data_IF_459084105499
#
_entry.id   IF_459084105499
#
_cell.length_a   1.000
_cell.length_b   1.000
_cell.length_c   1.000
_cell.angle_alpha   90.00
_cell.angle_beta   90.00
_cell.angle_gamma   90.00
#
_symmetry.space_group_name_H-M   'P 1'
#
loop_
_entity.id
_entity.type
_entity.pdbx_description
1 polymer ?
#
# COMPACT_ATOMS: atom_id res chain seq x y z
N UNK A 1 -6.98 -13.79 -11.41
CA UNK A 1 -7.46 -12.34 -11.07
C UNK A 1 -6.08 -11.81 -12.22
N UNK A 2 -6.99 -10.80 -12.92
CA UNK A 2 -6.63 -10.16 -13.39
C UNK A 2 -5.97 -9.04 -12.95
N UNK A 3 -4.58 -8.62 -13.56
CA UNK A 3 -3.98 -7.64 -13.02
C UNK A 3 -4.28 -6.37 -13.68
N UNK A 4 -4.98 -5.24 -12.89
CA UNK A 4 -5.65 -3.93 -13.74
C UNK A 4 -4.65 -2.92 -13.87
N UNK A 5 -3.57 -2.78 -13.29
CA UNK A 5 -2.54 -1.83 -13.45
C UNK A 5 -1.20 -2.29 -13.64
N UNK A 6 -0.44 -2.15 -14.44
CA UNK A 6 1.30 -2.67 -14.53
C UNK A 6 1.98 -1.74 -13.82
N UNK A 7 1.83 -0.28 -13.74
CA UNK A 7 2.70 0.50 -12.92
C UNK A 7 2.05 1.56 -11.88
N UNK A 8 1.15 1.54 -12.07
CA UNK A 8 0.71 2.72 -10.76
C UNK A 8 0.03 1.70 -10.00
N UNK A 9 -0.57 0.67 -9.51
CA UNK A 9 -0.65 -0.36 -8.33
C UNK A 9 -1.93 0.41 -7.41
N UNK A 10 -2.09 0.69 -6.24
CA UNK A 10 -2.84 1.30 -5.42
C UNK A 10 -2.78 2.74 -5.65
N UNK A 11 -2.02 3.27 -6.04
CA UNK A 11 -1.90 4.71 -6.50
C UNK A 11 -2.44 5.05 -7.82
N UNK A 12 -3.65 4.28 -8.24
CA UNK A 12 -4.06 4.49 -9.48
C UNK A 12 -5.58 5.61 -9.20
N UNK A 13 -6.32 5.25 -7.76
CA UNK A 13 -7.48 6.44 -7.10
C UNK A 13 -6.81 7.16 -7.69
N UNK A 14 -5.21 7.71 -7.77
CA UNK A 14 -5.25 9.55 -7.84
C UNK A 14 -5.33 10.04 -9.26
N UNK A 15 -5.65 8.86 -10.59
CA UNK A 15 -5.52 9.50 -11.90
C UNK A 15 -4.16 10.07 -12.48
N UNK A 16 -4.49 11.75 -12.93
CA UNK A 16 -3.15 12.21 -13.74
C UNK A 16 -2.81 13.21 -12.36
N UNK A 17 -3.74 13.24 -11.05
CA UNK A 17 -3.19 14.47 -9.97
C UNK A 17 -1.64 13.94 -9.53
N UNK A 18 -1.38 15.34 -8.98
CA UNK A 18 -0.03 15.40 -8.02
C UNK A 18 1.58 14.76 -8.55
N UNK A 19 0.94 14.54 -10.14
CA UNK A 19 2.38 14.26 -10.89
C UNK A 19 2.90 12.56 -10.30
N UNK A 20 4.18 12.61 -11.10
CA UNK A 20 4.54 11.03 -11.03
C UNK A 20 5.83 10.85 -9.62
N UNK A 21 6.70 12.08 -9.77
CA UNK A 21 7.02 11.76 -8.37
C UNK A 21 6.53 11.60 -7.08
N UNK A 22 5.36 12.29 -7.01
CA UNK A 22 4.70 12.52 -5.12
C UNK A 22 3.93 10.96 -5.26
N UNK A 23 3.62 10.50 -6.65
CA UNK A 23 2.81 9.48 -6.53
C UNK A 23 3.98 8.31 -6.56
N UNK A 24 4.95 7.91 -6.91
CA UNK A 24 6.02 6.72 -6.43
C UNK A 24 6.52 7.03 -4.71
N UNK A 25 6.21 7.92 -4.49
CA UNK A 25 6.79 8.16 -3.03
C UNK A 25 5.25 7.53 -1.96
N UNK A 26 4.37 7.95 -2.40
CA UNK A 26 3.03 7.09 -1.96
C UNK A 26 3.15 5.69 -1.77
N UNK A 27 3.54 5.13 -3.27
CA UNK A 27 3.02 4.16 -3.23
C UNK A 27 3.95 3.27 -2.47
N UNK A 28 5.04 3.73 -2.17
CA UNK A 28 5.64 2.36 -0.98
C UNK A 28 5.20 2.68 0.30
N UNK A 29 4.67 3.97 0.67
CA UNK A 29 3.80 3.91 2.01
C UNK A 29 2.67 3.79 2.47
N UNK A 30 1.93 3.43 1.33
CA UNK A 30 0.91 2.79 1.32
C UNK A 30 0.45 1.18 1.07
N UNK A 31 1.92 0.55 0.28
CA UNK A 31 2.10 -0.36 0.10
C UNK A 31 2.34 -0.94 1.33
N UNK A 32 3.19 -0.19 2.55
CA UNK A 32 3.48 -0.81 3.90
C UNK A 32 2.30 -0.85 4.97
N UNK A 33 1.86 0.44 4.71
CA UNK A 33 0.62 0.40 5.16
C UNK A 33 -0.66 -0.12 5.16
N UNK A 34 -0.86 -0.78 3.89
CA UNK A 34 -1.79 -1.42 3.80
C UNK A 34 -1.31 -3.53 3.77
N UNK A 35 0.34 -3.60 4.11
CA UNK A 35 0.81 -5.16 4.17
C UNK A 35 0.03 -5.31 5.56
N UNK A 36 -0.33 -6.86 5.25
CA UNK A 36 -0.24 -7.70 6.92
C UNK A 36 1.21 -7.92 7.53
N UNK A 37 1.13 -7.76 8.92
CA UNK A 37 2.44 -8.20 9.36
C UNK A 37 2.10 -9.68 9.88
N UNK A 38 3.10 -10.06 10.29
CA UNK A 38 3.15 -11.13 10.82
C UNK A 38 3.56 -10.94 12.82
N UNK A 39 2.80 -11.80 13.64
CA UNK A 39 2.14 -11.34 14.72
C UNK A 39 3.31 -11.96 16.02
N UNK A 40 4.59 -11.80 16.27
CA UNK A 40 5.87 -11.88 17.04
C UNK A 40 4.72 -13.13 18.21
N UNK A 41 3.92 -12.68 18.42
CA UNK A 41 3.19 -13.51 19.84
C UNK A 41 2.87 -14.69 19.27
N UNK A 42 1.96 -14.13 18.09
CA UNK A 42 1.15 -15.64 17.67
C UNK A 42 1.65 -16.36 16.22
N UNK A 43 2.54 -15.91 15.62
CA UNK A 43 3.17 -16.18 14.40
C UNK A 43 2.09 -15.85 13.24
N UNK A 44 0.82 -14.87 13.44
CA UNK A 44 -0.23 -15.08 12.19
C UNK A 44 0.06 -13.81 11.64
N UNK A 45 -0.21 -14.01 10.00
CA UNK A 45 -0.05 -12.62 9.36
C UNK A 45 -1.53 -12.08 9.21
N UNK A 46 -2.32 -11.80 10.23
CA UNK A 46 -3.32 -10.93 10.28
C UNK A 46 -3.36 -9.82 10.72
N UNK A 47 -2.09 -9.11 11.33
CA UNK A 47 -1.67 -7.60 11.98
C UNK A 47 -2.23 -7.00 10.58
N UNK A 48 -2.60 -5.89 11.20
CA UNK A 48 -3.11 -4.46 10.28
C UNK A 48 -2.63 -3.15 10.78
N UNK A 49 -2.37 -2.17 10.42
CA UNK A 49 -1.83 -0.85 11.07
C UNK A 49 -3.53 -0.35 11.48
N UNK A 50 -3.44 0.04 12.79
CA UNK A 50 -5.09 0.65 13.09
C UNK A 50 -4.92 1.97 12.87
N UNK A 51 -4.05 2.65 13.65
CA UNK A 51 -3.70 4.10 13.79
C UNK A 51 -2.30 4.81 13.06
N UNK A 52 -2.40 5.92 12.27
CA UNK A 52 -1.78 6.48 11.84
C UNK A 52 -0.23 7.44 12.74
N UNK A 53 -1.69 8.00 13.78
CA UNK A 53 -0.96 8.29 14.88
C UNK A 53 0.10 8.39 15.26
#
# INVERSE_FOLDING_TARGET
MAKCTKKVRIVGKYWTCYGASLRKMVEKIEISQHAKCTCSFCGKTNMKRWAWK
#
